data_IF_699670915183
#
_entry.id   IF_699670915183
#
_cell.length_a   1.000
_cell.length_b   1.000
_cell.length_c   1.000
_cell.angle_alpha   90.00
_cell.angle_beta   90.00
_cell.angle_gamma   90.00
#
_symmetry.space_group_name_H-M   'P 1'
#
loop_
_entity.id
_entity.type
_entity.pdbx_description
1 polymer ?
#
# COMPACT_ATOMS: atom_id res chain seq x y z
N UNK A 1 3.05 20.76 5.05
CA UNK A 1 3.12 19.27 4.57
C UNK A 1 4.38 18.34 3.90
N UNK A 2 4.99 19.14 3.15
CA UNK A 2 6.38 18.34 2.79
C UNK A 2 7.44 17.73 3.91
N UNK A 3 7.80 18.49 4.81
CA UNK A 3 8.22 18.28 5.98
C UNK A 3 7.52 17.29 6.47
N UNK A 4 6.48 17.00 6.49
CA UNK A 4 5.34 16.06 7.61
C UNK A 4 6.09 14.65 6.40
N UNK A 5 5.71 14.52 5.51
CA UNK A 5 6.26 13.31 4.33
C UNK A 5 7.63 13.14 4.70
N UNK A 6 8.67 13.98 4.81
CA UNK A 6 10.11 13.60 4.75
C UNK A 6 10.50 13.01 6.72
N UNK A 7 9.40 13.79 7.27
CA UNK A 7 9.88 12.94 8.94
C UNK A 7 8.74 11.58 8.83
N UNK A 8 8.08 11.24 8.52
CA UNK A 8 7.32 9.73 8.45
C UNK A 8 8.13 9.22 7.17
N UNK A 9 9.04 9.47 6.39
CA UNK A 9 9.35 8.56 5.52
C UNK A 9 11.28 8.16 6.15
N UNK A 10 11.22 9.11 7.01
CA UNK A 10 12.73 9.36 7.97
C UNK A 10 12.63 8.29 8.63
N UNK A 11 11.40 7.58 9.25
CA UNK A 11 11.21 6.84 10.39
C UNK A 11 10.68 5.45 9.63
N UNK A 12 11.14 4.90 8.36
CA UNK A 12 10.44 3.31 7.76
C UNK A 12 11.55 2.49 8.57
N UNK A 13 11.18 1.43 8.52
CA UNK A 13 12.28 0.35 8.89
C UNK A 13 12.46 0.69 10.74
N UNK A 14 12.12 2.12 11.09
CA UNK A 14 12.69 2.01 12.39
C UNK A 14 11.19 1.58 13.17
N UNK A 15 12.17 0.92 14.82
CA UNK A 15 11.17 0.40 15.71
C UNK A 15 9.90 1.30 16.08
N UNK A 16 10.13 2.37 15.97
CA UNK A 16 9.71 3.49 16.71
C UNK A 16 8.31 3.89 15.47
N UNK A 17 7.99 3.12 14.04
CA UNK A 17 7.58 4.05 13.16
C UNK A 17 5.95 3.72 13.44
N UNK A 18 5.62 2.33 14.16
CA UNK A 18 3.77 2.44 14.33
C UNK A 18 3.55 3.29 15.63
N UNK A 19 4.23 3.86 16.48
CA UNK A 19 4.10 5.16 17.21
C UNK A 19 3.84 6.37 16.72
N UNK A 20 5.27 6.40 16.36
CA UNK A 20 4.99 8.29 15.73
C UNK A 20 4.78 8.50 14.02
N UNK A 21 4.41 7.46 13.82
CA UNK A 21 3.54 7.94 12.67
C UNK A 21 1.87 8.06 12.87
N UNK A 22 1.58 7.56 13.94
CA UNK A 22 0.06 8.17 14.15
C UNK A 22 0.20 9.60 14.62
N UNK A 23 1.20 10.06 15.34
CA UNK A 23 1.31 12.09 15.67
C UNK A 23 1.93 12.46 14.26
N UNK A 24 2.57 11.78 13.51
CA UNK A 24 2.94 12.80 12.06
C UNK A 24 1.55 12.66 11.27
N UNK A 25 0.67 11.65 10.99
CA UNK A 25 -0.46 11.37 10.58
C UNK A 25 -1.53 12.05 11.07
N UNK A 26 -1.78 12.87 12.46
CA UNK A 26 -2.67 13.39 12.29
C UNK A 26 -2.37 14.91 13.11
N UNK A 27 -0.63 15.05 13.13
CA UNK A 27 -0.25 16.39 12.49
C UNK A 27 -0.99 16.82 10.87
N UNK A 28 -0.16 15.67 9.78
CA UNK A 28 -0.64 16.38 8.73
C UNK A 28 -2.22 16.33 8.54
N UNK A 29 -3.22 15.88 9.37
CA UNK A 29 -4.44 15.96 9.19
C UNK A 29 -5.06 17.49 9.57
N UNK A 30 -4.16 18.05 10.98
CA UNK A 30 -4.59 19.07 10.89
C UNK A 30 -3.93 20.01 10.40
N UNK A 31 -3.07 20.07 9.27
CA UNK A 31 -2.72 20.67 8.27
C UNK A 31 -3.38 20.61 7.11
N UNK A 32 -4.89 20.05 7.47
CA UNK A 32 -5.49 19.70 5.99
C UNK A 32 -5.38 18.87 5.10
N UNK A 33 -4.38 17.94 5.06
CA UNK A 33 -4.09 16.29 4.54
C UNK A 33 -5.80 15.92 4.10
N UNK A 34 -5.56 16.02 2.81
CA UNK A 34 -6.74 15.34 2.42
C UNK A 34 -6.72 13.98 1.14
N UNK A 35 -7.39 14.19 0.28
CA UNK A 35 -7.45 12.86 -0.79
C UNK A 35 -5.50 13.08 -1.30
N UNK A 36 -5.87 14.11 -1.94
CA UNK A 36 -4.23 14.86 -2.62
C UNK A 36 -2.96 14.48 -1.68
N UNK A 37 -3.01 13.70 -0.47
CA UNK A 37 -1.96 13.05 0.23
C UNK A 37 -1.71 12.02 -0.24
N UNK A 38 -3.06 11.04 -1.21
CA UNK A 38 -2.47 9.63 -0.73
C UNK A 38 -1.66 8.71 -1.66
N UNK A 39 -1.74 9.36 -3.14
CA UNK A 39 -0.33 9.35 -3.67
C UNK A 39 1.11 9.51 -3.52
N UNK A 40 1.34 10.87 -2.45
CA UNK A 40 2.72 10.89 -1.49
C UNK A 40 3.04 9.48 -0.87
N UNK A 41 2.16 9.21 -0.16
CA UNK A 41 1.94 7.83 0.65
C UNK A 41 2.11 6.83 0.30
N UNK A 42 1.39 6.44 -1.00
CA UNK A 42 2.16 5.44 -1.78
C UNK A 42 3.31 5.49 -2.39
N UNK A 43 3.84 6.67 -2.94
CA UNK A 43 5.14 6.67 -2.94
C UNK A 43 5.72 6.53 -2.33
N UNK A 44 5.48 6.79 -0.80
CA UNK A 44 6.91 6.79 0.23
C UNK A 44 6.84 4.65 0.20
N UNK A 45 5.88 4.29 0.30
CA UNK A 45 5.76 2.92 -0.03
C UNK A 45 6.28 2.64 -1.33
N UNK A 46 6.71 2.41 -2.40
CA UNK A 46 6.99 2.46 -3.58
C UNK A 46 8.99 2.15 -3.68
N UNK A 47 8.95 3.38 -2.59
CA UNK A 47 10.63 3.72 -2.12
C UNK A 47 11.57 2.51 -1.38
N UNK A 48 9.85 2.02 -0.43
CA UNK A 48 10.73 1.43 0.38
C UNK A 48 9.56 -0.24 0.10
N UNK A 49 9.86 -0.79 -0.11
CA UNK A 49 9.12 -2.04 -1.45
C UNK A 49 9.24 -3.02 -0.31
N UNK A 50 9.91 -3.36 0.99
CA UNK A 50 9.76 -4.54 1.64
C UNK A 50 9.56 -4.44 3.16
N UNK A 51 9.43 -2.74 3.43
CA UNK A 51 9.24 -2.51 4.93
C UNK A 51 7.78 -2.34 5.30
N UNK A 52 7.62 -2.36 6.32
CA UNK A 52 6.45 -2.69 7.04
C UNK A 52 5.34 -1.36 7.20
N UNK A 53 4.19 -1.26 7.33
CA UNK A 53 3.96 0.05 7.46
C UNK A 53 2.79 0.07 8.53
N UNK A 54 2.62 -1.18 8.65
CA UNK A 54 1.55 -2.24 9.77
C UNK A 54 0.46 -2.61 9.25
N UNK A 55 0.21 -3.46 9.35
CA UNK A 55 -1.37 -4.43 8.87
C UNK A 55 -2.49 -4.50 9.37
N UNK A 56 -3.22 -3.07 10.13
CA UNK A 56 -3.27 -1.78 9.24
C UNK A 56 -2.62 -0.79 10.37
N UNK A 57 -1.93 -0.15 10.02
CA UNK A 57 -0.94 1.38 10.72
C UNK A 57 -1.83 2.59 10.27
N UNK A 58 -1.48 3.76 10.76
CA UNK A 58 -2.07 4.67 10.38
C UNK A 58 -2.05 5.35 9.37
N UNK A 59 -0.66 4.98 8.54
CA UNK A 59 -0.91 5.61 6.99
C UNK A 59 -2.23 4.71 6.26
N UNK A 60 -2.00 3.65 6.39
CA UNK A 60 -3.53 2.48 6.17
C UNK A 60 -4.65 2.72 6.41
N UNK A 61 -4.91 3.46 7.33
CA UNK A 61 -6.12 3.86 8.28
C UNK A 61 -6.23 5.64 7.63
N UNK A 62 -5.27 5.86 7.14
CA UNK A 62 -5.96 7.37 6.84
C UNK A 62 -6.19 7.07 5.38
N UNK A 63 -5.57 6.57 4.61
CA UNK A 63 -5.69 6.28 3.13
C UNK A 63 -7.45 5.59 2.68
N UNK A 64 -7.70 4.41 3.86
CA UNK A 64 -8.52 3.82 3.72
C UNK A 64 -9.74 4.68 3.74
N UNK A 65 -10.01 5.90 4.87
CA UNK A 65 -11.34 6.85 4.81
C UNK A 65 -11.52 7.24 3.16
N UNK A 66 -11.10 7.39 1.89
CA UNK A 66 -11.33 7.41 0.79
C UNK A 66 -11.29 6.71 0.16
N UNK A 67 -12.09 5.25 0.85
CA UNK A 67 -12.66 4.19 0.18
C UNK A 67 -14.34 4.56 -0.68
N UNK A 68 -14.50 4.38 -2.09
CA UNK A 68 -13.61 3.80 -2.76
C UNK A 68 -12.84 4.57 -3.86
N UNK A 69 -12.87 6.08 -3.62
CA UNK A 69 -11.45 6.91 -4.56
C UNK A 69 -10.49 6.47 -4.88
N UNK A 70 -10.03 6.10 -3.66
CA UNK A 70 -8.58 5.78 -3.74
C UNK A 70 -7.73 4.57 -4.22
N UNK A 71 -8.71 3.39 -4.76
CA UNK A 71 -8.66 2.24 -5.38
C UNK A 71 -7.95 2.69 -6.49
N UNK A 72 -7.85 3.64 -8.06
CA UNK A 72 -7.36 3.81 -8.45
C UNK A 72 -5.67 4.10 -8.72
N UNK A 73 -5.49 5.16 -7.61
CA UNK A 73 -4.49 5.18 -7.05
C UNK A 73 -3.38 3.95 -6.36
N UNK A 74 -4.08 3.31 -6.04
CA UNK A 74 -3.24 1.95 -5.22
C UNK A 74 -3.20 1.13 -6.36
N UNK A 75 -3.73 1.48 -7.66
CA UNK A 75 -3.77 -0.02 -8.69
C UNK A 75 -2.76 0.95 -9.06
N UNK A 76 -2.23 2.18 -9.67
CA UNK A 76 -1.73 3.01 -10.45
C UNK A 76 -0.37 2.92 -9.87
N UNK A 77 -0.20 2.64 -8.37
CA UNK A 77 0.79 2.74 -7.29
C UNK A 77 1.80 1.04 -7.58
N UNK A 78 0.85 0.51 -7.70
CA UNK A 78 0.99 -1.12 -7.75
C UNK A 78 1.34 -1.79 -8.80
N UNK A 79 1.18 -1.57 -10.21
CA UNK A 79 1.32 -1.19 -11.13
C UNK A 79 2.82 -0.55 -11.77
N UNK A 80 2.87 0.72 -10.82
CA UNK A 80 4.10 1.66 -11.00
C UNK A 80 6.17 0.85 -10.34
N UNK A 81 5.56 0.60 -8.91
CA UNK A 81 6.43 -0.15 -8.55
C UNK A 81 6.24 -0.66 -6.84
N UNK A 82 5.47 -2.17 -7.42
CA UNK A 82 4.70 -2.66 -6.40
C UNK A 82 5.93 -2.85 -5.02
N UNK A 83 5.26 -3.12 -4.45
CA UNK A 83 6.15 -3.34 -3.02
C UNK A 83 5.05 -4.04 -1.89
N UNK A 84 5.71 -5.49 -0.52
CA UNK A 84 4.55 -5.93 0.26
C UNK A 84 3.61 -5.41 0.41
N UNK A 85 3.45 -4.18 0.80
CA UNK A 85 2.83 -3.66 1.79
C UNK A 85 1.64 -3.04 0.58
N UNK A 86 1.48 -2.18 -0.49
CA UNK A 86 0.42 -2.29 -1.79
C UNK A 86 -0.17 -3.41 -2.09
N UNK A 87 0.69 -4.41 -2.32
CA UNK A 87 0.09 -5.52 -2.87
C UNK A 87 -0.77 -6.41 -1.73
N UNK A 88 -0.05 -6.16 -0.43
CA UNK A 88 -0.79 -6.43 0.71
C UNK A 88 -2.87 -5.92 0.81
N UNK A 89 -2.37 -4.52 0.50
CA UNK A 89 -3.69 -3.48 0.73
C UNK A 89 -4.42 -4.05 -0.44
N UNK A 90 -3.71 -4.25 -2.11
CA UNK A 90 -4.56 -4.61 -2.62
C UNK A 90 -5.32 -5.75 -2.49
N UNK A 91 -4.92 -7.17 -1.77
CA UNK A 91 -5.27 -7.85 -1.57
C UNK A 91 -6.75 -7.51 -0.34
N UNK A 92 -6.29 -7.16 0.27
CA UNK A 92 -7.51 -6.57 1.18
C UNK A 92 -8.56 -6.04 0.47
N UNK A 93 -8.63 -4.72 -0.89
CA UNK A 93 -9.35 -4.32 -1.17
C UNK A 93 -10.30 -5.38 -2.26
N UNK A 94 -9.45 -6.67 -2.73
CA UNK A 94 -10.04 -7.89 -3.11
C UNK A 94 -11.05 -8.63 -2.09
N UNK A 95 -11.19 -8.42 -1.06
CA UNK A 95 -11.63 -9.55 -0.21
C UNK A 95 -12.83 -8.45 0.44
N UNK A 96 -12.64 -7.15 0.04
CA UNK A 96 -14.09 -6.37 -0.10
C UNK A 96 -14.96 -6.15 -1.35
N UNK A 97 -14.28 -6.27 -2.50
CA UNK A 97 -14.72 -6.06 -3.44
C UNK A 97 -15.91 -7.22 -4.15
N UNK A 98 -16.98 -6.50 -5.08
CA UNK A 98 -17.62 -7.69 -5.63
C UNK A 98 -17.45 -8.13 -6.73
N UNK A 99 -16.81 -7.24 -7.76
CA UNK A 99 -16.02 -7.86 -8.83
C UNK A 99 -14.52 -7.91 -8.61
N UNK A 100 -14.20 -8.50 -8.60
CA UNK A 100 -12.28 -8.99 -8.48
C UNK A 100 -11.60 -9.11 -9.67
N UNK A 101 -11.98 -9.05 -10.60
CA UNK A 101 -11.63 -9.16 -12.45
C UNK A 101 -10.27 -8.46 -12.32
N UNK A 102 -10.01 -7.16 -11.83
CA UNK A 102 -9.53 -6.02 -12.36
C UNK A 102 -8.14 -6.34 -11.16
N UNK A 103 -8.61 -6.22 -10.26
CA UNK A 103 -7.53 -6.26 -9.36
C UNK A 103 -6.99 -7.93 -9.12
N UNK A 104 -7.16 -8.79 -9.40
CA UNK A 104 -6.36 -9.66 -9.97
C UNK A 104 -5.66 -9.84 -10.86
N UNK A 105 -5.84 -9.18 -11.93
CA UNK A 105 -5.01 -9.13 -13.00
C UNK A 105 -3.98 -8.00 -12.81
N UNK A 106 -4.23 -7.04 -11.51
CA UNK A 106 -3.22 -6.28 -11.34
C UNK A 106 -2.28 -7.42 -10.23
N UNK A 107 -2.65 -8.00 -9.36
CA UNK A 107 -1.46 -8.94 -8.96
C UNK A 107 -1.04 -9.60 -9.68
N UNK A 108 -1.30 -10.66 -10.67
CA UNK A 108 -0.78 -11.45 -11.88
C UNK A 108 0.45 -10.20 -12.90
N UNK A 109 -0.28 -8.94 -13.05
CA UNK A 109 0.72 -8.52 -13.57
C UNK A 109 2.11 -8.27 -12.39
N UNK A 110 1.44 -7.85 -11.42
CA UNK A 110 3.01 -8.03 -10.76
C UNK A 110 3.92 -9.56 -10.40
N UNK A 111 3.14 -10.40 -10.51
CA UNK A 111 3.85 -11.65 -10.77
C UNK A 111 4.74 -11.71 -11.63
N UNK A 112 4.46 -10.85 -12.78
CA UNK A 112 5.38 -11.03 -13.93
C UNK A 112 6.01 -10.14 -14.54
N UNK A 113 5.94 -8.99 -13.68
CA UNK A 113 7.06 -8.09 -13.26
C UNK A 113 8.47 -8.37 -12.99
N UNK A 114 9.50 -8.46 -13.48
CA UNK A 114 10.73 -9.36 -13.31
C UNK A 114 11.26 -7.93 -13.32
N UNK A 115 11.53 -6.82 -12.64
CA UNK A 115 11.69 -5.51 -12.12
C UNK A 115 11.25 -5.76 -10.62
N UNK A 116 10.24 -6.02 -10.19
CA UNK A 116 9.81 -5.64 -9.08
C UNK A 116 10.78 -6.58 -7.84
N UNK A 117 10.42 -6.85 -6.66
CA UNK A 117 11.84 -7.64 -5.68
C UNK A 117 10.95 -8.77 -5.84
N UNK A 118 11.53 -9.93 -5.22
CA UNK A 118 11.31 -11.08 -5.53
C UNK A 118 10.45 -11.40 -4.00
N UNK A 119 10.59 -10.97 -3.22
CA UNK A 119 9.37 -11.55 -2.37
C UNK A 119 8.34 -10.40 -2.22
N UNK A 120 8.15 -9.54 -2.91
CA UNK A 120 6.97 -8.82 -3.23
C UNK A 120 6.29 -9.63 -5.08
N UNK A 121 6.69 -10.44 -5.86
CA UNK A 121 6.35 -11.44 -6.57
C UNK A 121 5.90 -12.09 -5.61
N UNK A 122 6.64 -13.01 -5.46
CA UNK A 122 5.99 -14.28 -4.35
C UNK A 122 4.95 -13.68 -3.79
N UNK A 123 4.92 -12.86 -2.90
CA UNK A 123 3.74 -12.53 -2.03
C UNK A 123 2.34 -12.31 -2.88
N UNK A 124 2.71 -11.44 -3.71
CA UNK A 124 1.76 -11.51 -4.92
C UNK A 124 0.52 -12.81 -5.28
N UNK A 125 2.05 -13.80 -5.84
CA UNK A 125 1.87 -15.15 -5.99
C UNK A 125 0.64 -15.85 -5.26
N UNK A 126 1.53 -16.04 -4.26
CA UNK A 126 0.62 -15.98 -2.26
C UNK A 126 -1.15 -15.68 -2.36
N UNK A 127 -1.36 -14.79 -2.84
CA UNK A 127 -2.59 -14.10 -2.99
C UNK A 127 -3.30 -13.85 -4.49
N UNK A 128 -2.89 -14.61 -5.28
CA UNK A 128 -3.82 -14.62 -6.34
C UNK A 128 -3.63 -16.04 -6.70
N UNK A 129 -2.85 -16.93 -5.74
CA UNK A 129 -3.63 -18.44 -5.50
C UNK A 129 -4.47 -18.54 -4.96
N UNK A 130 -4.55 -18.11 -3.87
CA UNK A 130 -5.67 -17.74 -2.88
C UNK A 130 -6.84 -17.22 -3.08
N UNK A 131 -6.99 -16.16 -3.83
CA UNK A 131 -7.83 -15.61 -4.19
C UNK A 131 -8.43 -16.16 -5.75
N UNK A 132 -8.07 -16.72 -6.32
CA UNK A 132 -8.59 -17.83 -7.66
C UNK A 132 -8.92 -19.15 -6.83
N UNK A 133 -8.58 -19.31 -5.57
CA UNK A 133 -9.11 -20.62 -5.22
C UNK A 133 -8.28 -22.05 -5.63
N UNK A 134 -7.01 -21.46 -6.13
CA UNK A 134 -5.80 -22.77 -6.70
C UNK A 134 -4.75 -22.86 -5.58
N UNK A 135 -4.88 -22.22 -4.22
CA UNK A 135 -4.30 -22.64 -3.18
C UNK A 135 -4.76 -24.12 -3.02
N UNK A 136 -4.01 -24.84 -3.18
CA UNK A 136 -3.99 -26.58 -2.70
C UNK A 136 -3.60 -26.78 -0.66
#
# INVERSE_FOLDING_TARGET
>A
MDTLLEKLESLVGSDDFEYDSEDIISEMEAEGAGFETIDALLGIMERHPLDDFGMPGAMVHFIERFYPEFLPLLIASVKRAPSLHTVWMLNRCINGAKDKSELLSVLESVINNENADVAVRDKAKEFFEYQSGSAN
#
